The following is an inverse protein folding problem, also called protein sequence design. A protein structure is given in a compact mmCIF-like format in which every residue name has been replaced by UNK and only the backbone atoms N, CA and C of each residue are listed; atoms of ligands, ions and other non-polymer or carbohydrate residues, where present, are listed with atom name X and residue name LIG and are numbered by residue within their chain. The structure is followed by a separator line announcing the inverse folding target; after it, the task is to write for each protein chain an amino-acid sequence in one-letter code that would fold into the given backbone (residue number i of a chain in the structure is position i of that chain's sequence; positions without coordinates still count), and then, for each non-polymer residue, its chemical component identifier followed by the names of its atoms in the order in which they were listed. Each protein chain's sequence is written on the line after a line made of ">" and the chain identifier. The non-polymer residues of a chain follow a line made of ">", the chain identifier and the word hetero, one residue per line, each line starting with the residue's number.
data_IF_266062335061
#
_entry.id   IF_266062335061
#
_cell.length_a   1.000
_cell.length_b   1.000
_cell.length_c   1.000
_cell.angle_alpha   90.00
_cell.angle_beta   90.00
_cell.angle_gamma   90.00
#
_symmetry.space_group_name_H-M   'P 1'
#
loop_
_entity.id
_entity.type
_entity.pdbx_description
1 polymer ?
#
# COMPACT_ATOMS: atom_id res chain seq x y z
N UNK A 1 3.33 4.40 16.00
CA UNK A 1 2.97 2.93 15.70
C UNK A 1 3.28 2.41 14.42
N UNK A 2 4.26 0.82 14.61
CA UNK A 2 4.59 0.50 12.93
C UNK A 2 3.47 -0.48 12.45
N UNK A 3 3.53 -0.76 11.12
CA UNK A 3 2.33 -1.08 10.87
C UNK A 3 3.44 -2.33 10.21
N UNK A 4 2.66 -3.49 10.10
CA UNK A 4 2.95 -4.84 9.51
C UNK A 4 2.83 -5.30 8.44
N UNK A 5 3.43 -6.27 7.62
CA UNK A 5 3.32 -6.64 6.23
C UNK A 5 1.92 -7.52 6.54
N UNK A 6 1.62 -8.34 7.54
CA UNK A 6 0.19 -8.87 8.19
C UNK A 6 -1.39 -8.27 7.70
N UNK A 7 -0.87 -7.07 8.79
CA UNK A 7 -2.01 -6.14 9.00
C UNK A 7 -2.37 -5.22 7.99
N UNK A 8 -1.56 -5.10 6.94
CA UNK A 8 -1.81 -4.19 5.67
C UNK A 8 -2.38 -5.25 4.72
N UNK A 9 -1.90 -6.54 4.43
CA UNK A 9 -3.33 -7.55 3.79
C UNK A 9 -3.95 -7.48 4.25
N UNK A 10 -4.87 -7.79 5.74
CA UNK A 10 -5.76 -7.49 6.23
C UNK A 10 -6.23 -6.24 5.58
N UNK A 11 -6.03 -5.26 5.85
CA UNK A 11 -6.71 -3.50 5.36
C UNK A 11 -7.25 -4.22 3.89
N UNK A 12 -6.00 -4.81 2.70
CA UNK A 12 -6.52 -4.89 1.76
C UNK A 12 -7.71 -6.00 1.14
N UNK A 13 -7.48 -7.19 2.37
CA UNK A 13 -8.95 -8.00 1.80
C UNK A 13 -10.03 -7.27 2.73
N UNK A 14 -9.97 -5.79 3.80
CA UNK A 14 -11.67 -5.26 3.84
C UNK A 14 -11.64 -4.85 2.90
N UNK A 15 -10.66 -4.19 2.24
CA UNK A 15 -10.86 -3.03 1.39
C UNK A 15 -11.83 -3.84 0.39
N UNK A 16 -11.39 -5.10 -0.04
CA UNK A 16 -11.44 -5.95 -1.38
C UNK A 16 -13.07 -6.12 -1.59
N UNK A 17 -14.26 -6.78 0.20
CA UNK A 17 -14.96 -7.00 0.14
C UNK A 17 -16.11 -5.66 -0.12
N UNK A 18 -15.57 -4.75 0.04
CA UNK A 18 -16.62 -3.34 -0.29
C UNK A 18 -16.48 -2.78 -1.47
N UNK A 19 -15.15 -2.99 -2.68
CA UNK A 19 -15.23 -2.41 -3.37
C UNK A 19 -15.27 -3.18 -4.87
N UNK A 20 -16.19 -2.27 -5.28
CA UNK A 20 -16.63 -2.46 -6.98
C UNK A 20 -15.13 -2.58 -8.22
N UNK A 21 -14.47 -2.21 -7.92
CA UNK A 21 -13.28 -1.90 -8.75
C UNK A 21 -12.36 -2.96 -7.80
N UNK A 22 -11.49 -4.20 -8.29
CA UNK A 22 -10.56 -4.92 -7.51
C UNK A 22 -9.09 -5.00 -8.35
N UNK A 23 -9.19 -4.14 -9.49
CA UNK A 23 -7.94 -3.98 -10.45
C UNK A 23 -6.89 -3.43 -9.49
N UNK A 24 -6.91 -2.39 -8.27
CA UNK A 24 -6.05 -1.57 -7.84
C UNK A 24 -5.87 -2.78 -6.47
N UNK A 25 -6.66 -3.45 -5.86
CA UNK A 25 -6.30 -4.46 -4.86
C UNK A 25 -5.15 -5.58 -5.14
N UNK A 26 -5.25 -6.11 -6.62
CA UNK A 26 -4.50 -7.03 -7.34
C UNK A 26 -3.42 -6.54 -7.36
N UNK A 27 -3.49 -5.30 -7.99
CA UNK A 27 -1.78 -4.89 -8.29
C UNK A 27 -1.33 -3.85 -6.89
N UNK A 28 -1.81 -3.63 -5.79
CA UNK A 28 -1.41 -3.72 -4.51
C UNK A 28 -0.61 -4.94 -3.98
N UNK A 29 -1.39 -5.79 -4.16
CA UNK A 29 -0.58 -7.24 -3.98
C UNK A 29 0.28 -7.44 -4.43
N UNK A 30 0.32 -7.46 -5.55
CA UNK A 30 1.89 -7.84 -6.55
C UNK A 30 2.97 -6.49 -6.43
N UNK A 31 2.63 -5.27 -5.98
CA UNK A 31 3.32 -3.89 -5.62
C UNK A 31 4.08 -4.52 -4.33
N UNK A 32 3.17 -5.13 -3.54
CA UNK A 32 4.09 -5.72 -1.90
C UNK A 32 4.66 -6.29 -2.13
N UNK A 33 4.22 -8.06 -2.73
CA UNK A 33 5.09 -9.06 -3.23
C UNK A 33 6.08 -8.87 -3.61
N UNK A 34 6.38 -8.07 -5.03
CA UNK A 34 7.92 -7.49 -5.64
C UNK A 34 8.24 -6.61 -5.03
N UNK A 35 8.07 -5.57 -3.80
CA UNK A 35 8.79 -5.63 -3.19
C UNK A 35 9.81 -6.28 -2.10
N UNK A 36 8.66 -7.18 -1.28
CA UNK A 36 9.69 -8.03 -0.85
C UNK A 36 10.72 -8.81 -1.08
N UNK A 37 10.61 -9.56 -2.53
CA UNK A 37 11.28 -10.07 -3.27
C UNK A 37 12.63 -9.16 -3.01
N UNK A 38 12.46 -7.88 -3.85
CA UNK A 38 13.55 -7.19 -3.82
C UNK A 38 14.55 -6.63 -2.60
N UNK A 39 13.55 -6.36 -2.09
CA UNK A 39 14.06 -6.52 -0.47
C UNK A 39 14.87 -7.71 0.38
N UNK A 40 14.51 -8.37 -0.04
CA UNK A 40 15.00 -10.07 0.32
C UNK A 40 16.61 -9.95 -0.21
N UNK A 41 16.64 -9.54 -1.64
CA UNK A 41 17.66 -9.87 -2.49
C UNK A 41 18.97 -8.80 -2.35
N UNK A 42 17.93 -7.72 -2.09
CA UNK A 42 19.29 -6.96 -1.32
C UNK A 42 19.48 -6.40 0.43
N UNK A 43 18.93 -7.68 0.92
CA UNK A 43 18.85 -7.87 2.27
C UNK A 43 18.68 -6.56 3.15
N UNK A 44 17.14 -6.09 2.97
CA UNK A 44 16.73 -5.56 3.54
C UNK A 44 15.65 -5.49 4.17
N UNK A 45 14.50 -5.08 5.18
CA UNK A 45 13.48 -5.71 5.83
C UNK A 45 12.33 -5.59 4.60
N UNK A 46 12.26 -6.76 4.95
CA UNK A 46 11.19 -7.63 3.96
C UNK A 46 9.92 -7.42 3.98
N UNK A 47 9.19 -6.94 5.75
CA UNK A 47 8.11 -6.72 6.27
C UNK A 47 8.08 -5.54 5.96
N UNK A 48 8.60 -4.63 6.14
CA UNK A 48 8.93 -3.10 5.98
C UNK A 48 8.12 -2.74 4.00
N UNK A 49 8.84 -3.69 3.29
CA UNK A 49 9.02 -3.20 2.00
C UNK A 49 7.32 -3.83 1.52
N UNK A 50 7.14 -4.77 1.81
CA UNK A 50 5.73 -5.62 1.64
C UNK A 50 5.05 -4.56 2.17
N UNK A 51 4.61 -4.30 3.58
CA UNK A 51 3.88 -3.04 3.86
C UNK A 51 3.77 -2.15 3.34
N UNK A 52 4.74 -1.35 2.64
CA UNK A 52 4.69 0.22 1.77
C UNK A 52 3.82 -0.70 0.79
N UNK A 53 4.25 -1.60 0.18
CA UNK A 53 3.95 -2.05 -1.37
C UNK A 53 2.27 -1.90 -0.77
N UNK A 54 2.08 -2.41 0.17
CA UNK A 54 0.43 -3.21 0.43
C UNK A 54 -0.70 -1.85 0.28
N UNK A 55 0.24 -1.09 1.15
CA UNK A 55 -1.29 0.40 1.29
C UNK A 55 -0.43 1.49 0.38
N UNK A 56 0.42 1.50 -0.55
CA UNK A 56 0.45 2.38 -1.43
C UNK A 56 -1.00 3.21 -1.95
N UNK A 57 -1.85 2.54 -2.41
CA UNK A 57 -3.20 2.81 -3.25
C UNK A 57 -4.19 2.55 -2.21
N UNK A 58 -4.20 2.52 -0.59
CA UNK A 58 -5.33 2.17 0.25
C UNK A 58 -5.97 3.48 0.05
N UNK A 59 -5.59 4.15 -0.20
CA UNK A 59 -6.85 5.93 -0.23
C UNK A 59 -8.10 5.44 -0.54
N UNK A 60 -7.65 4.66 -2.35
CA UNK A 60 -8.26 4.21 -2.97
C UNK A 60 -9.87 3.47 -2.20
N UNK A 61 -9.89 3.08 -1.49
CA UNK A 61 -10.61 2.46 -0.27
C UNK A 61 -11.70 3.54 0.31
N UNK A 62 -11.02 4.88 0.43
CA UNK A 62 -11.61 5.51 1.28
C UNK A 62 -11.60 6.60 -0.28
N UNK A 63 -13.28 7.48 -0.01
CA UNK A 63 -13.95 8.50 -0.89
C UNK A 63 -13.51 8.04 -2.54
N UNK A 64 -13.35 9.40 -3.01
CA UNK A 64 -13.22 9.26 -4.69
C UNK A 64 -11.84 8.83 -4.77
N UNK A 65 -11.41 8.18 -6.05
CA UNK A 65 -10.28 8.22 -7.06
C UNK A 65 -9.17 8.96 -7.13
N UNK A 66 -10.13 9.72 -7.33
CA UNK A 66 -8.90 11.30 -7.75
C UNK A 66 -7.99 11.62 -6.94
N UNK A 67 -9.09 11.31 -5.71
CA UNK A 67 -8.44 12.16 -4.27
C UNK A 67 -7.42 11.05 -3.32
N UNK A 68 -7.27 9.67 -3.83
CA UNK A 68 -6.94 8.44 -3.32
C UNK A 68 -5.47 8.99 -2.41
N UNK A 69 -4.64 9.66 -3.33
CA UNK A 69 -2.90 9.86 -2.86
C UNK A 69 -3.38 10.95 -1.03
N UNK A 70 -4.11 11.66 -1.32
CA UNK A 70 -4.55 12.52 0.13
C UNK A 70 -5.33 11.59 1.10
N UNK A 71 -6.24 11.21 0.26
CA UNK A 71 -7.09 9.99 1.24
C UNK A 71 -6.39 9.07 2.09
N UNK A 72 -5.82 8.47 1.22
CA UNK A 72 -4.50 7.21 1.62
C UNK A 72 -3.85 7.82 2.74
N UNK A 73 -3.23 8.90 2.97
CA UNK A 73 -2.24 9.39 3.61
C UNK A 73 -3.05 10.21 4.84
N UNK A 74 -4.30 10.52 5.03
CA UNK A 74 -4.90 10.93 6.08
C UNK A 74 -5.51 9.50 6.83
N UNK A 75 -5.48 8.49 5.83
CA UNK A 75 -6.52 7.13 6.97
C UNK A 75 -5.60 6.71 7.79
N UNK A 76 -4.13 6.26 6.96
CA UNK A 76 -3.01 5.90 7.85
C UNK A 76 -2.71 6.37 9.22
N UNK A 77 -2.98 8.19 8.90
CA UNK A 77 -2.29 8.98 9.76
C UNK A 77 -3.35 8.90 11.16
N UNK A 78 -4.96 8.78 10.59
CA UNK A 78 -5.82 8.34 11.71
C UNK A 78 -5.68 7.36 12.62
N UNK A 79 -5.24 6.13 11.58
CA UNK A 79 -5.13 4.68 11.85
C UNK A 79 -3.74 4.81 13.26
N UNK A 80 -3.27 5.61 13.62
CA UNK A 80 -2.14 6.30 14.19
C UNK A 80 -1.03 5.48 13.60
N UNK A 81 -0.62 5.04 12.78
CA UNK A 81 0.46 4.53 11.71
C UNK A 81 1.71 5.76 12.18
N UNK A 82 2.83 5.19 11.98
CA UNK A 82 3.99 6.46 11.61
C UNK A 82 4.03 7.04 10.41
N UNK A 83 4.48 8.32 10.58
CA UNK A 83 4.47 8.85 9.08
C UNK A 83 4.91 8.60 7.89
N UNK A 84 6.04 7.28 7.97
CA UNK A 84 6.89 6.41 6.61
C UNK A 84 5.19 5.83 6.27
N UNK A 85 4.74 5.46 7.04
CA UNK A 85 3.57 4.67 6.28
C UNK A 85 2.55 5.46 5.51
N UNK A 86 2.30 6.52 5.98
CA UNK A 86 1.38 7.23 5.53
C UNK A 86 2.13 8.06 4.09
N UNK A 87 3.33 8.45 4.22
CA UNK A 87 4.19 9.20 3.42
C UNK A 87 4.00 8.55 1.87
N UNK A 88 3.75 6.60 1.70
CA UNK A 88 4.06 6.05 0.53
C UNK A 88 2.76 6.45 -0.08
N UNK A 89 1.94 6.70 0.30
CA UNK A 89 0.71 6.86 -0.33
C UNK A 89 0.95 8.46 -1.54
N UNK A 90 1.45 9.39 -0.56
CA UNK A 90 2.12 10.55 -1.50
C UNK A 90 3.03 10.34 -2.97
N UNK A 91 4.00 9.30 -2.09
CA UNK A 91 5.03 9.11 -3.45
C UNK A 91 4.70 8.01 -4.45
N UNK A 92 3.65 7.38 -4.46
CA UNK A 92 3.48 5.77 -5.22
C UNK A 92 3.07 6.00 -6.40
N UNK A 93 3.22 7.39 -6.96
CA UNK A 93 3.31 7.89 -8.45
C UNK A 93 4.50 7.46 -8.86
N UNK A 94 5.47 6.89 -8.46
CA UNK A 94 6.84 7.29 -8.32
C UNK A 94 7.49 5.27 -8.36
N UNK A 95 6.19 4.67 -7.85
CA UNK A 95 6.47 3.97 -7.56
C UNK A 95 6.40 2.72 -8.70
N UNK A 96 4.92 3.32 -8.74
CA UNK A 96 4.01 2.51 -10.04
C UNK A 96 4.94 2.68 -11.63
N UNK A 97 5.73 3.55 -11.93
CA UNK A 97 6.66 3.97 -12.73
C UNK A 97 7.56 2.97 -13.08
N UNK A 98 8.06 2.45 -11.69
CA UNK A 98 9.16 1.64 -11.83
C UNK A 98 8.86 -0.01 -11.26
N UNK A 99 7.69 -0.55 -11.21
CA UNK A 99 6.79 -2.03 -10.67
C UNK A 99 6.11 -1.89 -11.83
N UNK A 100 6.11 -3.06 -12.85
CA UNK A 100 5.45 -3.32 -13.34
C UNK A 100 4.80 -4.78 -13.33
N UNK A 101 3.58 -4.87 -13.10
CA UNK A 101 2.51 -5.63 -12.60
C UNK A 101 1.05 -5.67 -13.17
N UNK A 102 1.05 -7.03 -13.90
CA UNK A 102 -0.05 -6.60 -14.56
C UNK A 102 -1.20 -7.95 -14.62
#
# INVERSE_FOLDING_TARGET
>A
MKLTSKKALEMLEEAEKESTDKGWILHSRCVGNSAGKIAEALNLDVNKAKTLGYIHDIGKSVGEFRDHVMNGYNYIKQLGYDEEYANICLTHSYLNNDVYCT
#
